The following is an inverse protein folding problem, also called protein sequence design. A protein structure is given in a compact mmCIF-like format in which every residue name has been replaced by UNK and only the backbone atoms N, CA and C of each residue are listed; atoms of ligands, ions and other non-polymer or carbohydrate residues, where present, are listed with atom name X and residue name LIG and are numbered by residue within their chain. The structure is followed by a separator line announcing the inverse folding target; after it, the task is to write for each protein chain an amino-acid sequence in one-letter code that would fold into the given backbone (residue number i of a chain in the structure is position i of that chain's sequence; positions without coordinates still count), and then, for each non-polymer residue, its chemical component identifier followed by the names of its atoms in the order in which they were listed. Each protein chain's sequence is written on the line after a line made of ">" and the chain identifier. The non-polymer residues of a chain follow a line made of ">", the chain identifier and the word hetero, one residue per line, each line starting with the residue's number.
data_IF_669883853588
#
_entry.id   IF_669883853588
#
_cell.length_a   1.000
_cell.length_b   1.000
_cell.length_c   1.000
_cell.angle_alpha   90.00
_cell.angle_beta   90.00
_cell.angle_gamma   90.00
#
_symmetry.space_group_name_H-M   'P 1'
#
loop_
_entity.id
_entity.type
_entity.pdbx_description
1 polymer ?
#
# COMPACT_ATOMS: atom_id res chain seq x y z
N UNK A 1 5.48 -29.07 56.73
CA UNK A 1 3.80 -27.81 56.74
C UNK A 1 4.35 -26.88 55.82
N UNK A 2 3.76 -26.76 54.19
CA UNK A 2 3.97 -26.38 53.11
C UNK A 2 2.56 -25.73 52.93
N UNK A 3 2.18 -24.19 52.73
CA UNK A 3 0.84 -23.92 52.56
C UNK A 3 1.06 -24.48 50.94
N UNK A 4 -0.07 -24.82 50.39
CA UNK A 4 -0.39 -24.36 48.99
C UNK A 4 -1.31 -23.41 48.29
N UNK A 5 -0.45 -23.27 47.10
CA UNK A 5 -0.77 -22.21 46.22
C UNK A 5 -2.05 -22.49 45.95
N UNK A 6 -3.32 -21.26 45.37
CA UNK A 6 -4.41 -21.50 44.69
C UNK A 6 -4.42 -21.62 43.41
N UNK A 7 -5.25 -23.20 43.26
CA UNK A 7 -5.09 -22.78 41.61
C UNK A 7 -6.13 -22.00 41.25
N UNK A 8 -5.28 -21.32 40.02
CA UNK A 8 -6.42 -20.12 38.99
C UNK A 8 -7.47 -21.38 38.30
N UNK A 9 -8.64 -21.24 38.24
CA UNK A 9 -9.38 -21.50 37.20
C UNK A 9 -9.43 -20.52 36.09
N UNK A 10 -9.08 -20.81 35.07
CA UNK A 10 -9.86 -19.65 33.72
C UNK A 10 -10.72 -19.39 33.84
N UNK A 11 -11.88 -18.22 33.58
CA UNK A 11 -12.73 -17.39 33.40
C UNK A 11 -13.87 -18.21 31.56
N UNK A 12 -14.50 -19.00 32.11
CA UNK A 12 -15.69 -19.28 31.09
C UNK A 12 -15.51 -18.59 29.95
N UNK A 13 -15.41 -19.17 28.92
CA UNK A 13 -15.18 -18.59 27.53
C UNK A 13 -17.17 -18.17 27.46
N UNK A 14 -17.58 -17.19 26.77
CA UNK A 14 -19.31 -16.82 26.43
C UNK A 14 -19.02 -17.98 25.06
N UNK A 15 -20.58 -18.48 25.22
CA UNK A 15 -20.95 -19.39 24.01
C UNK A 15 -21.57 -18.13 22.82
N UNK A 16 -20.79 -18.77 21.96
CA UNK A 16 -21.29 -18.31 20.55
C UNK A 16 -22.03 -18.61 19.72
N UNK A 17 -23.18 -19.08 20.59
CA UNK A 17 -24.51 -19.20 19.17
C UNK A 17 -24.97 -18.14 18.55
N UNK A 18 -25.08 -18.14 17.29
CA UNK A 18 -25.28 -17.68 15.99
C UNK A 18 -26.42 -16.23 16.65
N UNK A 19 -26.32 -14.99 16.40
CA UNK A 19 -27.26 -14.48 15.44
C UNK A 19 -26.95 -13.38 14.69
N UNK A 20 -26.50 -13.74 13.24
CA UNK A 20 -26.88 -13.07 11.94
C UNK A 20 -27.64 -12.26 12.40
N UNK A 21 -27.19 -10.68 12.83
CA UNK A 21 -27.97 -9.33 12.53
C UNK A 21 -28.12 -8.93 11.06
N UNK A 22 -29.16 -9.72 10.92
CA UNK A 22 -29.56 -9.14 8.98
C UNK A 22 -30.06 -7.53 9.67
N UNK A 23 -29.38 -6.31 9.57
CA UNK A 23 -29.83 -4.75 9.73
C UNK A 23 -30.45 -4.73 8.49
N UNK A 24 -31.59 -4.62 7.94
CA UNK A 24 -32.48 -4.17 7.76
C UNK A 24 -32.62 -2.35 7.19
N UNK A 25 -31.93 -2.23 6.71
CA UNK A 25 -31.84 -0.20 6.89
C UNK A 25 -33.57 -0.39 6.61
N UNK A 26 -34.51 0.76 7.53
CA UNK A 26 -35.62 0.98 6.62
C UNK A 26 -35.67 2.24 5.90
N UNK A 27 -36.20 1.39 4.43
CA UNK A 27 -36.50 2.10 3.34
C UNK A 27 -36.92 3.54 3.70
N UNK A 28 -36.53 4.67 3.31
CA UNK A 28 -37.15 6.00 2.99
C UNK A 28 -38.74 6.11 2.31
N UNK A 29 -39.82 5.81 2.88
CA UNK A 29 -41.05 5.78 1.84
C UNK A 29 -40.81 7.30 1.49
N UNK A 30 -41.22 7.57 0.00
CA UNK A 30 -41.07 8.49 -0.77
C UNK A 30 -41.34 8.49 -2.00
N UNK A 31 -42.82 7.63 -2.46
CA UNK A 31 -42.79 7.80 -3.80
C UNK A 31 -43.27 8.73 -4.27
N UNK A 32 -42.50 9.26 -5.55
CA UNK A 32 -42.68 10.87 -6.29
C UNK A 32 -42.80 9.70 -7.85
N UNK A 33 -43.63 9.44 -8.26
CA UNK A 33 -43.77 8.74 -10.09
C UNK A 33 -43.65 10.32 -10.98
N UNK A 34 -42.57 10.32 -11.40
CA UNK A 34 -42.58 10.76 -12.54
C UNK A 34 -42.40 10.03 -14.06
N UNK A 35 -43.61 10.43 -14.72
CA UNK A 35 -44.00 9.71 -15.97
C UNK A 35 -43.06 10.26 -16.97
N UNK A 36 -41.96 9.62 -17.33
CA UNK A 36 -41.20 10.00 -18.77
C UNK A 36 -41.73 9.71 -20.24
N UNK A 37 -42.08 10.92 -20.47
CA UNK A 37 -42.40 11.35 -21.62
C UNK A 37 -41.12 10.81 -22.84
N UNK A 38 -41.72 9.82 -23.35
CA UNK A 38 -40.30 9.40 -25.11
C UNK A 38 -40.89 10.61 -25.93
N UNK A 39 -40.12 10.98 -26.28
CA UNK A 39 -39.64 12.04 -27.27
C UNK A 39 -39.50 11.09 -28.39
N UNK A 40 -40.02 10.94 -29.23
CA UNK A 40 -39.77 9.98 -30.55
C UNK A 40 -38.88 11.35 -31.53
N UNK A 41 -37.57 11.26 -31.78
CA UNK A 41 -36.80 12.20 -32.62
C UNK A 41 -37.33 11.30 -34.05
N UNK A 42 -37.55 11.98 -35.17
CA UNK A 42 -37.61 11.38 -36.36
C UNK A 42 -35.94 11.33 -36.73
N UNK A 43 -35.99 10.07 -37.88
CA UNK A 43 -34.88 10.23 -38.47
C UNK A 43 -35.02 11.34 -39.72
N UNK A 44 -33.87 11.90 -40.17
CA UNK A 44 -33.35 12.34 -41.15
C UNK A 44 -32.92 14.14 -41.53
N UNK A 45 -31.98 14.37 -41.20
CA UNK A 45 -31.21 15.82 -41.49
C UNK A 45 -29.49 15.32 -41.84
N UNK A 46 -29.84 15.08 -43.18
CA UNK A 46 -28.45 14.88 -43.24
C UNK A 46 -28.11 16.06 -43.61
N UNK A 47 -27.10 17.06 -43.07
CA UNK A 47 -26.27 18.40 -42.94
C UNK A 47 -25.20 18.09 -44.12
N UNK A 48 -25.34 18.13 -45.50
CA UNK A 48 -24.28 18.56 -46.30
C UNK A 48 -23.81 19.82 -46.13
N UNK A 49 -22.72 19.66 -45.45
CA UNK A 49 -21.55 20.85 -45.55
C UNK A 49 -20.80 20.97 -46.52
N UNK A 50 -20.77 22.32 -47.12
CA UNK A 50 -19.71 22.47 -48.43
C UNK A 50 -18.43 21.94 -48.12
N UNK A 51 -17.93 20.87 -49.17
CA UNK A 51 -15.96 20.79 -49.11
C UNK A 51 -15.37 21.50 -49.16
N UNK A 52 -15.12 22.35 -47.98
CA UNK A 52 -13.43 23.10 -47.33
C UNK A 52 -12.67 22.69 -48.49
N UNK A 53 -12.08 23.33 -49.22
CA UNK A 53 -10.95 23.68 -49.97
C UNK A 53 -9.91 22.65 -49.34
N UNK A 54 -8.84 21.84 -49.85
CA UNK A 54 -7.57 21.18 -49.41
C UNK A 54 -6.72 22.35 -49.34
N UNK A 55 -6.15 23.06 -48.02
CA UNK A 55 -5.18 23.37 -47.49
C UNK A 55 -3.98 22.26 -48.80
N UNK A 56 -3.18 23.35 -49.18
CA UNK A 56 -1.80 22.45 -49.64
C UNK A 56 -1.17 21.78 -49.01
N UNK A 57 -0.91 20.07 -48.68
CA UNK A 57 -0.06 20.21 -47.83
C UNK A 57 1.41 20.17 -48.45
N UNK A 58 2.29 21.41 -47.82
CA UNK A 58 3.44 21.18 -48.04
C UNK A 58 4.28 22.06 -47.13
N UNK A 59 4.72 21.48 -46.24
CA UNK A 59 5.48 21.80 -45.11
C UNK A 59 5.94 20.10 -45.00
N UNK A 60 6.87 19.01 -44.85
CA UNK A 60 7.56 18.37 -44.51
C UNK A 60 8.09 18.94 -42.90
N UNK A 61 7.14 18.46 -41.91
CA UNK A 61 7.48 19.11 -40.24
C UNK A 61 9.50 18.42 -40.67
N UNK A 62 9.91 19.73 -40.40
CA UNK A 62 11.62 19.68 -40.14
C UNK A 62 11.97 18.63 -39.42
N UNK A 63 12.67 17.72 -39.60
CA UNK A 63 13.18 16.24 -38.57
C UNK A 63 13.44 17.08 -37.82
N UNK A 64 13.24 17.16 -36.42
CA UNK A 64 13.45 17.57 -34.99
C UNK A 64 14.89 17.10 -35.08
N UNK A 65 15.79 18.09 -34.34
CA UNK A 65 17.52 17.26 -34.45
C UNK A 65 17.42 16.37 -33.34
N UNK A 66 18.21 15.29 -34.16
CA UNK A 66 18.41 14.28 -33.12
C UNK A 66 18.67 14.43 -31.85
N UNK A 67 18.08 13.88 -30.68
CA UNK A 67 18.85 14.53 -29.58
C UNK A 67 20.18 13.90 -29.23
N UNK A 68 21.11 14.68 -28.72
CA UNK A 68 22.38 14.30 -28.68
C UNK A 68 22.50 12.98 -27.89
N UNK A 69 22.82 11.70 -28.02
CA UNK A 69 22.52 10.65 -26.82
C UNK A 69 23.24 10.96 -25.62
N UNK A 70 22.30 11.18 -24.36
CA UNK A 70 22.81 11.54 -23.52
C UNK A 70 23.55 10.41 -22.68
N UNK A 71 24.67 11.01 -22.13
CA UNK A 71 25.50 10.11 -21.36
C UNK A 71 24.74 9.26 -20.87
N UNK A 72 25.47 7.96 -20.37
CA UNK A 72 24.72 6.59 -19.49
C UNK A 72 25.19 7.02 -18.66
N UNK A 73 23.90 7.39 -17.77
CA UNK A 73 24.13 7.50 -16.44
C UNK A 73 24.52 5.88 -15.72
N UNK A 74 25.61 6.63 -14.70
CA UNK A 74 26.50 5.84 -14.03
C UNK A 74 25.91 6.25 -12.88
N UNK A 75 25.70 4.83 -12.49
CA UNK A 75 25.67 4.30 -10.65
C UNK A 75 26.70 3.24 -10.19
N UNK A 76 27.05 3.55 -8.86
CA UNK A 76 27.44 2.49 -8.02
C UNK A 76 26.82 1.45 -7.91
N UNK A 77 27.16 -0.49 -7.93
CA UNK A 77 26.30 -1.42 -7.74
C UNK A 77 25.83 -1.37 -6.66
N UNK A 78 24.91 -2.17 -6.95
CA UNK A 78 23.77 -2.78 -6.03
C UNK A 78 24.27 -2.90 -4.60
N UNK A 79 23.49 -1.96 -3.57
CA UNK A 79 24.39 -1.22 -2.44
C UNK A 79 23.88 -2.32 -1.28
N UNK A 80 24.79 -3.23 -0.43
CA UNK A 80 24.15 -4.17 0.61
C UNK A 80 23.79 -3.30 1.52
N UNK A 81 22.56 -3.62 2.23
CA UNK A 81 21.86 -2.91 3.25
C UNK A 81 20.35 -3.44 3.83
N UNK A 82 19.79 -3.21 4.47
CA UNK A 82 18.59 -3.37 5.39
C UNK A 82 17.61 -2.28 4.08
N UNK A 83 16.55 -3.02 3.76
CA UNK A 83 15.59 -2.23 3.07
C UNK A 83 13.97 -2.65 3.21
N UNK A 84 13.19 -2.21 3.66
CA UNK A 84 11.72 -1.72 3.44
C UNK A 84 11.38 -1.50 2.27
N UNK A 85 10.11 -2.62 1.98
CA UNK A 85 9.70 -2.70 0.66
C UNK A 85 8.02 -2.59 0.55
N UNK A 86 7.53 -1.77 0.27
CA UNK A 86 6.00 -1.52 -0.28
C UNK A 86 5.28 -1.94 -1.94
N UNK A 87 4.60 -2.52 -1.65
CA UNK A 87 4.11 -2.40 -3.39
C UNK A 87 3.06 -3.45 -3.49
N UNK A 88 2.03 -2.41 -4.18
CA UNK A 88 1.26 -3.44 -4.53
C UNK A 88 0.54 -3.38 -6.43
N UNK A 89 -0.67 -4.30 -6.64
CA UNK A 89 -1.23 -4.50 -8.06
C UNK A 89 -1.80 -5.86 -7.86
N UNK A 90 -1.26 -6.31 -8.76
CA UNK A 90 -2.19 -7.86 -9.38
C UNK A 90 -1.17 -9.10 -10.05
N UNK A 91 -1.47 -10.39 -9.31
CA UNK A 91 -0.71 -11.04 -9.74
C UNK A 91 -2.30 -12.37 -9.79
N UNK A 92 -1.76 -12.80 -11.22
CA UNK A 92 -2.55 -14.11 -11.84
C UNK A 92 -4.00 -13.55 -11.41
N UNK A 93 -4.54 -12.54 -11.62
CA UNK A 93 -5.57 -11.48 -11.51
C UNK A 93 -6.30 -11.29 -10.28
N UNK A 94 -5.30 -11.75 -9.21
CA UNK A 94 -5.40 -11.56 -7.87
C UNK A 94 -4.85 -9.96 -7.80
N UNK A 95 -5.90 -9.04 -6.77
CA UNK A 95 -4.85 -8.34 -6.13
C UNK A 95 -3.94 -8.60 -4.70
N UNK A 96 -3.05 -7.88 -4.82
CA UNK A 96 -1.77 -8.27 -4.12
C UNK A 96 -1.39 -6.81 -3.36
N UNK A 97 -0.95 -7.18 -2.05
CA UNK A 97 -0.08 -5.95 -1.38
C UNK A 97 0.55 -6.80 -0.27
N UNK A 98 1.96 -5.88 -0.34
CA UNK A 98 2.96 -6.81 0.17
C UNK A 98 3.58 -5.80 0.75
N UNK A 99 4.41 -5.91 2.38
CA UNK A 99 5.09 -5.15 2.81
C UNK A 99 6.68 -5.89 2.81
N UNK A 100 8.19 -6.09 2.63
CA UNK A 100 8.72 -6.89 2.71
C UNK A 100 9.81 -6.35 3.39
N UNK A 101 10.31 -6.71 4.58
CA UNK A 101 11.69 -6.21 5.26
C UNK A 101 12.55 -7.04 4.58
N UNK A 102 13.77 -6.81 4.09
CA UNK A 102 14.96 -7.51 3.96
C UNK A 102 16.21 -6.86 3.92
N UNK A 103 17.08 -8.39 4.21
CA UNK A 103 18.81 -7.46 3.95
C UNK A 103 19.15 -8.09 2.50
N UNK A 104 19.96 -7.04 2.32
CA UNK A 104 21.07 -7.84 1.27
C UNK A 104 22.20 -7.40 1.75
N UNK A 105 23.34 -8.66 1.24
CA UNK A 105 24.37 -9.31 1.86
C UNK A 105 25.22 -9.02 0.54
N UNK A 106 26.59 -8.37 1.17
CA UNK A 106 27.79 -8.21 0.26
C UNK A 106 27.78 -9.25 -0.87
N UNK A 107 27.49 -10.82 -0.38
CA UNK A 107 28.10 -11.84 -1.03
C UNK A 107 26.63 -12.11 -2.23
N UNK A 108 25.82 -11.01 -2.70
CA UNK A 108 24.56 -10.89 -3.23
C UNK A 108 23.62 -11.36 -2.69
N UNK A 109 23.56 -12.38 -1.46
CA UNK A 109 22.52 -12.70 -1.39
C UNK A 109 21.18 -12.20 -0.28
N UNK A 110 20.11 -12.39 -0.22
CA UNK A 110 19.21 -11.93 0.30
C UNK A 110 18.42 -12.86 1.80
N UNK A 111 18.26 -12.01 2.46
CA UNK A 111 17.10 -12.66 3.93
C UNK A 111 16.40 -11.69 4.02
N UNK A 112 14.79 -12.37 4.22
CA UNK A 112 13.81 -11.32 4.68
C UNK A 112 12.38 -12.09 5.04
N UNK A 113 11.68 -10.97 5.49
CA UNK A 113 10.12 -11.37 5.74
C UNK A 113 9.42 -10.83 5.21
N UNK A 114 8.17 -11.62 4.35
CA UNK A 114 7.16 -10.78 3.16
C UNK A 114 5.83 -11.15 4.57
N UNK A 115 5.05 -9.69 4.35
CA UNK A 115 3.95 -9.54 4.98
C UNK A 115 3.11 -9.65 3.42
N UNK A 116 1.90 -10.44 3.39
CA UNK A 116 1.32 -10.04 1.84
C UNK A 116 -0.06 -10.57 2.16
N UNK A 117 -0.42 -9.70 1.66
CA UNK A 117 -2.04 -10.12 1.26
C UNK A 117 -2.33 -10.28 -0.17
N UNK A 118 -2.97 -11.53 -0.52
CA UNK A 118 -3.60 -11.69 -1.96
C UNK A 118 -5.11 -12.26 -1.94
N UNK A 119 -5.76 -11.76 -2.27
CA UNK A 119 -6.89 -11.67 -2.12
C UNK A 119 -7.58 -11.42 -0.81
N UNK A 120 -8.12 -12.38 -0.57
CA UNK A 120 -8.55 -12.39 1.10
C UNK A 120 -7.62 -13.07 1.87
N UNK A 121 -7.01 -13.71 1.46
CA UNK A 121 -5.73 -14.25 2.26
C UNK A 121 -4.52 -13.53 2.34
N UNK A 122 -3.99 -13.25 4.06
CA UNK A 122 -2.76 -12.68 5.17
C UNK A 122 -1.84 -13.94 4.71
N UNK A 123 -0.63 -13.52 4.97
CA UNK A 123 0.68 -14.58 5.20
C UNK A 123 1.90 -13.79 5.70
N UNK A 124 2.57 -14.19 6.29
CA UNK A 124 4.13 -13.95 6.44
C UNK A 124 5.24 -14.91 6.59
N UNK A 125 5.65 -14.75 6.26
CA UNK A 125 6.80 -15.83 5.25
C UNK A 125 8.15 -15.27 5.02
N UNK A 126 9.18 -15.94 6.02
CA UNK A 126 10.26 -16.24 5.53
C UNK A 126 10.83 -16.40 4.06
N UNK A 127 11.72 -15.53 3.18
CA UNK A 127 12.44 -15.88 2.45
C UNK A 127 14.21 -15.52 2.72
N UNK A 128 14.65 -16.21 1.59
CA UNK A 128 15.79 -15.85 0.90
C UNK A 128 15.80 -15.45 -0.41
N UNK A 129 17.07 -15.05 -1.04
CA UNK A 129 17.10 -14.91 -2.73
C UNK A 129 18.62 -14.16 -2.86
N UNK A 130 18.17 -13.58 -4.22
CA UNK A 130 19.16 -13.61 -4.20
C UNK A 130 19.36 -11.82 -4.97
N UNK A 131 20.44 -10.70 -5.31
CA UNK A 131 20.55 -10.01 -6.39
C UNK A 131 21.76 -9.75 -7.16
N UNK A 132 21.44 -8.95 -8.30
CA UNK A 132 22.57 -8.75 -9.40
C UNK A 132 22.44 -7.71 -9.80
N UNK A 133 23.62 -7.00 -10.22
CA UNK A 133 23.78 -6.01 -10.64
C UNK A 133 23.69 -6.24 -12.36
N UNK A 134 22.83 -5.22 -13.24
CA UNK A 134 22.53 -5.33 -14.62
C UNK A 134 22.98 -4.04 -14.69
N UNK A 135 23.04 -3.94 -16.23
CA UNK A 135 23.27 -2.48 -16.74
C UNK A 135 21.94 -1.15 -16.72
N UNK A 136 22.30 -0.53 -17.03
CA UNK A 136 21.51 0.88 -16.82
C UNK A 136 20.91 1.30 -15.64
N UNK A 137 22.00 1.39 -14.03
CA UNK A 137 21.29 1.56 -12.62
C UNK A 137 20.52 0.68 -12.42
N UNK A 138 20.47 -0.49 -12.71
CA UNK A 138 19.34 -1.70 -12.24
C UNK A 138 20.09 -2.89 -11.57
N UNK A 139 19.19 -3.97 -10.72
CA UNK A 139 19.17 -4.66 -9.70
C UNK A 139 18.34 -6.07 -10.23
N UNK A 140 18.70 -7.05 -10.67
CA UNK A 140 17.35 -8.32 -11.24
C UNK A 140 17.49 -8.55 -9.40
N UNK A 141 16.65 -9.12 -9.15
CA UNK A 141 16.25 -9.80 -7.69
C UNK A 141 15.39 -11.40 -8.05
N UNK A 142 15.96 -12.02 -7.40
CA UNK A 142 15.03 -13.30 -6.90
C UNK A 142 14.79 -13.67 -5.81
N UNK A 143 13.35 -13.94 -5.12
CA UNK A 143 13.17 -14.45 -3.94
C UNK A 143 12.31 -15.54 -4.23
N UNK A 144 13.08 -16.20 -2.84
CA UNK A 144 12.06 -17.74 -2.85
C UNK A 144 12.19 -17.90 -1.43
N UNK A 145 10.56 -18.81 -1.26
CA UNK A 145 10.32 -19.06 -0.23
C UNK A 145 9.95 -20.70 -0.25
N UNK A 146 9.64 -21.51 0.88
CA UNK A 146 8.87 -22.98 0.44
C UNK A 146 7.49 -23.46 0.06
N UNK A 147 7.13 -22.15 -0.86
CA UNK A 147 6.00 -22.07 -1.97
C UNK A 147 5.96 -21.86 -3.06
N UNK A 148 7.22 -21.09 -3.35
CA UNK A 148 6.93 -20.11 -4.53
C UNK A 148 8.22 -19.05 -5.04
N UNK A 149 8.85 -19.51 -5.79
CA UNK A 149 10.24 -17.91 -6.29
C UNK A 149 9.00 -17.17 -7.21
N UNK A 150 9.51 -15.91 -6.88
CA UNK A 150 9.37 -14.97 -7.65
C UNK A 150 10.64 -13.36 -7.72
N UNK A 151 10.39 -13.48 -9.16
CA UNK A 151 11.55 -11.93 -9.58
C UNK A 151 10.90 -11.16 -9.89
N UNK A 152 11.92 -9.83 -9.80
CA UNK A 152 11.87 -8.72 -10.25
C UNK A 152 13.22 -7.81 -10.72
N UNK A 153 12.55 -6.78 -11.20
CA UNK A 153 14.25 -5.67 -11.20
C UNK A 153 13.56 -4.07 -10.93
N UNK A 154 14.90 -4.26 -10.19
CA UNK A 154 14.48 -2.49 -9.06
C UNK A 154 15.52 -1.50 -9.90
N UNK A 155 15.06 -0.20 -9.98
CA UNK A 155 15.99 0.77 -10.62
C UNK A 155 16.92 1.57 -9.30
N UNK A 156 17.83 1.79 -9.24
CA UNK A 156 18.76 2.54 -8.68
C UNK A 156 19.23 3.63 -8.58
N UNK A 157 18.95 4.45 -7.44
CA UNK A 157 19.96 5.61 -7.31
C UNK A 157 21.11 5.74 -7.62
N UNK A 158 21.80 6.91 -7.95
CA UNK A 158 23.44 7.43 -7.88
C UNK A 158 24.50 6.42 -7.26
N UNK A 159 23.96 5.96 -5.90
CA UNK A 159 25.07 5.51 -4.78
C UNK A 159 24.34 4.11 -4.63
N UNK A 160 23.93 3.69 -6.00
CA UNK A 160 23.49 2.16 -5.99
C UNK A 160 22.45 1.61 -5.27
N UNK A 161 21.15 2.36 -4.22
CA UNK A 161 20.31 1.99 -3.18
C UNK A 161 18.95 1.90 -4.20
N UNK A 162 18.27 0.39 -4.00
CA UNK A 162 16.88 0.47 -5.00
C UNK A 162 15.88 1.44 -4.63
N UNK A 163 15.27 2.09 -5.58
CA UNK A 163 14.06 2.92 -5.12
C UNK A 163 12.96 2.34 -5.27
N UNK A 164 12.44 1.69 -6.39
CA UNK A 164 11.51 1.17 -7.27
C UNK A 164 11.62 0.01 -7.93
N UNK A 165 10.66 -1.10 -7.49
CA UNK A 165 10.97 -2.07 -8.55
C UNK A 165 9.68 -2.63 -9.24
N UNK A 166 9.87 -3.73 -10.07
CA UNK A 166 8.21 -4.07 -10.75
C UNK A 166 8.71 -5.42 -10.70
N UNK A 167 8.00 -6.53 -10.92
CA UNK A 167 7.64 -7.93 -10.88
C UNK A 167 7.82 -8.07 -12.12
N UNK A 168 8.42 -9.18 -12.66
CA UNK A 168 8.82 -9.61 -13.79
C UNK A 168 8.56 -11.22 -14.02
N UNK A 169 7.64 -11.71 -13.58
CA UNK A 169 6.88 -13.06 -13.95
C UNK A 169 6.06 -12.81 -14.39
N UNK A 170 5.55 -13.56 -15.25
CA UNK A 170 4.31 -13.66 -16.46
C UNK A 170 2.58 -13.35 -15.33
N UNK A 171 1.98 -12.34 -16.03
CA UNK A 171 0.76 -12.39 -15.40
C UNK A 171 0.94 -11.60 -13.48
N UNK A 172 2.31 -10.83 -13.44
CA UNK A 172 2.23 -10.07 -12.11
C UNK A 172 2.64 -8.47 -12.58
N UNK A 173 2.06 -7.76 -11.89
CA UNK A 173 2.03 -7.02 -12.34
C UNK A 173 1.94 -5.54 -10.86
N UNK A 174 3.00 -5.88 -10.33
CA UNK A 174 3.32 -5.63 -9.30
C UNK A 174 4.31 -4.40 -9.19
N UNK A 175 4.03 -3.22 -8.65
CA UNK A 175 5.24 -2.38 -8.62
C UNK A 175 5.58 -2.02 -6.96
N UNK A 176 6.71 -1.74 -6.65
CA UNK A 176 7.24 -1.51 -4.95
C UNK A 176 8.21 -0.23 -4.84
N UNK A 177 7.69 0.34 -3.95
CA UNK A 177 9.08 1.80 -3.36
C UNK A 177 9.72 1.13 -2.50
N UNK A 178 10.94 1.35 -2.36
CA UNK A 178 11.98 0.81 -1.18
C UNK A 178 12.35 2.42 -0.15
N UNK A 179 12.58 2.08 0.96
CA UNK A 179 12.68 2.42 1.91
C UNK A 179 14.60 1.90 2.84
N UNK A 180 15.46 2.68 2.29
CA UNK A 180 16.40 1.97 3.74
C UNK A 180 16.15 1.88 5.20
N UNK A 181 16.52 1.21 5.36
CA UNK A 181 15.83 0.47 6.94
C UNK A 181 17.86 0.51 7.81
N UNK A 182 17.63 1.53 8.71
CA UNK A 182 18.69 1.69 9.50
C UNK A 182 18.87 0.20 10.72
N UNK A 183 19.96 -0.02 11.35
CA UNK A 183 20.09 -1.54 11.61
C UNK A 183 19.88 -1.12 13.48
N UNK A 184 19.11 0.25 13.42
CA UNK A 184 18.55 0.62 14.77
C UNK A 184 17.85 -0.06 15.80
N UNK A 185 17.65 -0.58 17.04
CA UNK A 185 16.49 -1.43 16.84
C UNK A 185 15.18 -0.09 16.76
N UNK A 186 13.87 -0.98 17.08
CA UNK A 186 12.45 0.24 16.95
C UNK A 186 11.94 -0.13 18.13
N UNK A 187 11.16 1.63 18.16
CA UNK A 187 10.30 1.17 19.44
C UNK A 187 8.82 2.16 19.02
N UNK A 188 7.68 2.16 19.67
CA UNK A 188 6.69 2.99 19.38
C UNK A 188 6.94 4.44 19.72
N UNK A 189 7.93 4.79 20.79
CA UNK A 189 8.53 6.07 20.46
C UNK A 189 8.79 6.88 19.01
N UNK A 190 9.90 5.99 18.22
CA UNK A 190 9.43 6.66 17.58
C UNK A 190 8.62 7.45 15.88
N UNK A 191 7.63 6.97 16.83
CA UNK A 191 6.32 7.46 16.18
C UNK A 191 5.92 8.61 16.83
N UNK A 192 5.92 8.80 18.42
CA UNK A 192 5.39 9.94 18.56
C UNK A 192 5.45 11.29 17.88
N UNK A 193 4.29 12.09 17.64
CA UNK A 193 4.23 13.35 16.79
C UNK A 193 2.97 12.90 15.91
N UNK A 194 3.03 13.94 15.05
CA UNK A 194 1.85 13.61 14.03
C UNK A 194 2.58 13.09 13.07
N UNK A 195 1.61 11.71 11.99
CA UNK A 195 1.77 11.75 10.85
C UNK A 195 0.51 11.74 9.85
N UNK A 196 1.26 11.73 8.77
CA UNK A 196 0.18 12.16 7.56
C UNK A 196 0.44 10.53 6.49
N UNK A 197 -0.71 10.56 5.99
CA UNK A 197 -0.97 9.39 4.85
C UNK A 197 -1.83 9.62 3.55
N UNK A 198 -1.54 9.11 2.58
CA UNK A 198 -2.68 9.05 1.56
C UNK A 198 -2.01 7.47 0.92
N UNK A 199 -3.19 6.90 1.09
CA UNK A 199 -3.48 5.25 0.33
C UNK A 199 -4.07 5.56 -0.36
N UNK A 200 -3.83 4.02 -1.40
CA UNK A 200 -4.86 3.27 -2.20
C UNK A 200 -5.06 1.59 -2.01
N UNK A 201 -5.97 1.53 -1.83
CA UNK A 201 -6.33 0.01 -1.91
C UNK A 201 -7.60 -0.34 -2.56
N UNK A 202 -8.08 -1.49 -2.13
CA UNK A 202 -9.44 -2.34 -2.68
C UNK A 202 -10.05 -3.02 -1.63
N UNK A 203 -11.47 -2.76 -1.14
CA UNK A 203 -12.20 -3.29 -0.27
C UNK A 203 -13.08 -4.25 -1.07
N UNK A 204 -13.32 -6.04 -0.69
CA UNK A 204 -14.27 -6.34 -1.04
C UNK A 204 -15.60 -6.10 -0.72
N UNK A 205 -16.42 -6.06 -1.53
CA UNK A 205 -17.73 -5.73 -1.49
C UNK A 205 -18.59 -6.15 -2.38
N UNK A 206 -19.87 -6.84 -2.15
CA UNK A 206 -20.81 -7.73 -2.72
C UNK A 206 -19.99 -9.16 -4.00
N UNK A 207 -19.01 -9.73 -2.91
CA UNK A 207 -18.30 -10.77 -4.10
C UNK A 207 -17.53 -10.09 -5.13
N UNK A 208 -17.10 -8.64 -4.73
CA UNK A 208 -16.02 -7.94 -6.19
C UNK A 208 -15.48 -7.20 -5.56
N UNK A 209 -13.86 -7.01 -5.77
CA UNK A 209 -12.90 -6.25 -5.09
C UNK A 209 -13.29 -4.52 -6.13
N UNK A 210 -13.39 -3.62 -5.03
CA UNK A 210 -13.79 -2.12 -5.54
C UNK A 210 -12.28 -1.13 -5.06
N UNK A 211 -11.83 -0.07 -5.56
CA UNK A 211 -10.66 0.58 -5.60
C UNK A 211 -11.63 1.15 -4.21
N UNK A 212 -10.71 1.74 -3.57
CA UNK A 212 -10.84 2.92 -1.89
C UNK A 212 -9.68 3.48 -2.27
N UNK A 213 -9.19 4.92 -1.63
CA UNK A 213 -8.65 5.45 -1.12
C UNK A 213 -9.08 6.40 0.41
N UNK A 214 -7.90 6.47 0.77
CA UNK A 214 -7.81 7.06 2.15
C UNK A 214 -7.04 8.17 2.56
N UNK A 215 -7.31 8.97 3.04
CA UNK A 215 -6.25 10.20 3.80
C UNK A 215 -6.60 10.83 5.21
N UNK A 216 -5.32 10.19 6.12
CA UNK A 216 -5.33 9.83 7.38
C UNK A 216 -4.49 11.54 7.76
N UNK A 217 -4.54 11.99 9.04
CA UNK A 217 -3.87 12.60 9.92
C UNK A 217 -4.59 11.84 11.10
N UNK A 218 -2.75 11.10 12.01
CA UNK A 218 -2.89 11.02 13.15
C UNK A 218 -1.67 11.60 14.07
N UNK A 219 -2.19 11.07 15.10
CA UNK A 219 -1.14 11.69 16.50
C UNK A 219 -0.87 10.37 17.14
N UNK A 220 0.16 10.21 17.13
CA UNK A 220 0.79 9.12 18.00
C UNK A 220 1.61 9.77 19.57
N UNK A 221 1.47 9.00 20.73
CA UNK A 221 2.05 9.24 22.04
C UNK A 221 2.40 7.80 22.48
N UNK A 222 3.08 7.69 23.03
CA UNK A 222 3.50 6.15 23.57
C UNK A 222 2.89 4.72 23.23
N UNK A 223 2.96 4.87 21.77
CA UNK A 223 1.85 3.49 21.11
C UNK A 223 0.56 3.62 21.18
N UNK A 224 0.21 5.04 21.41
CA UNK A 224 -1.46 5.10 21.51
C UNK A 224 -1.84 6.02 20.20
N UNK A 225 -2.95 5.87 19.55
CA UNK A 225 -2.85 6.93 18.32
C UNK A 225 -4.38 7.44 18.16
N UNK A 226 -4.76 8.33 17.96
CA UNK A 226 -6.02 9.66 17.99
C UNK A 226 -5.77 9.66 16.54
N UNK A 227 -6.12 9.55 15.56
CA UNK A 227 -6.82 10.11 13.94
C UNK A 227 -8.10 10.57 13.51
N UNK A 228 -7.97 11.35 12.38
CA UNK A 228 -9.16 11.43 11.29
C UNK A 228 -8.44 10.95 10.21
N UNK A 229 -9.54 9.90 9.39
CA UNK A 229 -9.81 9.35 7.92
C UNK A 229 -10.64 10.07 7.10
N UNK A 230 -10.68 10.22 6.26
CA UNK A 230 -11.28 10.42 5.07
C UNK A 230 -11.25 9.35 4.23
N UNK A 231 -12.47 8.62 3.75
CA UNK A 231 -12.30 7.74 2.99
C UNK A 231 -13.38 7.65 2.06
N UNK A 232 -12.68 7.15 0.57
CA UNK A 232 -13.56 7.05 -0.39
C UNK A 232 -13.93 5.71 -1.01
N UNK A 233 -14.82 5.01 -0.63
CA UNK A 233 -15.26 3.71 -1.07
C UNK A 233 -16.22 3.56 -2.64
N UNK A 234 -15.88 4.26 -3.47
CA UNK A 234 -16.83 4.67 -4.59
C UNK A 234 -17.91 5.97 -4.57
N UNK A 235 -19.08 5.24 -3.97
CA UNK A 235 -20.46 6.24 -4.21
C UNK A 235 -20.53 6.93 -3.41
N UNK A 236 -19.78 6.51 -2.02
CA UNK A 236 -19.38 7.07 -0.95
C UNK A 236 -17.86 7.65 -0.07
N UNK A 237 -18.18 8.80 0.44
CA UNK A 237 -17.54 9.15 0.92
C UNK A 237 -17.87 9.21 2.54
N UNK A 238 -16.86 8.83 3.53
CA UNK A 238 -16.58 8.30 4.78
C UNK A 238 -15.92 9.55 5.72
N UNK A 239 -15.88 10.13 6.70
CA UNK A 239 -15.29 10.90 8.06
C UNK A 239 -15.64 10.15 9.01
N UNK A 240 -14.33 9.57 9.84
CA UNK A 240 -14.10 9.28 11.16
C UNK A 240 -12.97 9.44 12.07
N UNK A 241 -13.09 9.55 13.14
CA UNK A 241 -11.59 9.86 13.72
C UNK A 241 -11.62 8.14 14.44
N UNK A 242 -10.97 7.76 14.73
CA UNK A 242 -10.31 6.64 15.20
C UNK A 242 -9.57 6.79 16.38
N UNK A 243 -9.04 5.78 16.94
CA UNK A 243 -8.26 5.31 18.27
C UNK A 243 -7.64 3.93 18.41
N UNK A 244 -6.62 3.99 18.76
CA UNK A 244 -5.52 2.64 18.65
C UNK A 244 -4.74 2.61 19.46
N UNK A 245 -3.71 1.65 19.32
CA UNK A 245 -2.18 0.94 19.51
C UNK A 245 -1.59 0.76 18.40
N UNK A 246 0.06 0.71 18.58
CA UNK A 246 1.21 0.03 18.27
C UNK A 246 1.46 -0.87 19.06
N UNK A 247 2.33 -2.05 18.63
CA UNK A 247 2.99 -2.82 19.50
C UNK A 247 4.40 -3.03 18.70
N UNK A 248 5.33 -2.40 19.04
CA UNK A 248 6.41 -2.29 17.70
C UNK A 248 7.79 -3.48 18.56
N UNK A 249 7.92 -4.36 17.70
CA UNK A 249 9.48 -5.82 18.13
C UNK A 249 10.54 -4.81 17.72
N UNK A 250 11.26 -4.94 18.56
CA UNK A 250 12.75 -4.83 18.21
C UNK A 250 13.57 -5.04 16.69
N UNK A 251 12.95 -5.64 15.81
CA UNK A 251 13.36 -6.40 14.71
C UNK A 251 12.35 -5.04 13.41
N UNK A 252 11.71 -4.05 14.47
CA UNK A 252 11.03 -3.06 13.61
C UNK A 252 9.53 -3.40 12.76
N UNK A 253 9.29 -4.73 13.39
CA UNK A 253 8.10 -5.14 12.71
C UNK A 253 6.81 -4.74 13.96
N UNK A 254 5.63 -4.34 13.42
CA UNK A 254 4.60 -3.94 14.58
C UNK A 254 3.30 -4.83 13.97
N UNK A 255 2.41 -4.42 15.39
CA UNK A 255 0.78 -4.85 15.36
C UNK A 255 -0.06 -3.50 15.43
N UNK A 256 -0.85 -3.46 14.73
CA UNK A 256 -1.68 -1.88 14.99
C UNK A 256 -3.29 -2.44 15.15
N UNK A 257 -3.71 -1.97 15.63
CA UNK A 257 -5.55 -2.06 16.00
C UNK A 257 -6.12 -0.24 16.30
N UNK A 258 -6.64 -0.56 15.96
CA UNK A 258 -7.77 0.73 15.49
C UNK A 258 -9.30 -0.03 15.68
N UNK A 259 -9.96 1.32 16.22
CA UNK A 259 -11.52 1.55 15.84
C UNK A 259 -11.52 2.82 15.74
N UNK A 260 -12.67 3.24 14.79
CA UNK A 260 -12.98 3.97 14.12
C UNK A 260 -14.58 4.55 14.97
N UNK A 261 -14.95 6.13 15.33
CA UNK A 261 -16.09 6.53 15.54
C UNK A 261 -17.59 5.51 14.93
N UNK A 262 -17.33 4.93 13.66
CA UNK A 262 -19.13 3.99 13.07
C UNK A 262 -18.73 2.77 13.80
N UNK A 263 -17.76 2.73 14.59
CA UNK A 263 -17.57 0.94 15.51
C UNK A 263 -16.47 0.05 14.67
N UNK A 264 -16.21 0.47 13.37
CA UNK A 264 -15.12 -0.81 12.37
C UNK A 264 -14.12 -0.61 13.07
N UNK A 265 -13.49 -1.98 13.19
CA UNK A 265 -12.16 -2.79 13.35
C UNK A 265 -11.00 -3.02 12.91
N UNK A 266 -9.69 -2.18 12.50
CA UNK A 266 -9.11 -2.37 11.60
C UNK A 266 -7.96 -2.38 12.57
N UNK A 267 -7.14 -4.03 11.68
CA UNK A 267 -5.91 -4.82 11.78
C UNK A 267 -4.86 -4.63 11.33
N UNK A 268 -3.84 -4.10 11.36
CA UNK A 268 -2.51 -3.78 10.22
C UNK A 268 -1.47 -4.77 11.06
N UNK A 269 -0.86 -5.35 10.47
CA UNK A 269 0.71 -5.05 10.00
C UNK A 269 1.48 -4.21 10.16
N UNK A 270 2.48 -3.53 10.49
CA UNK A 270 3.60 -2.71 9.93
C UNK A 270 4.36 -3.01 10.22
N UNK A 271 5.82 -1.93 9.76
CA UNK A 271 7.23 -2.02 9.55
C UNK A 271 7.56 -0.51 9.70
N UNK A 272 7.88 -0.30 11.00
CA UNK A 272 8.26 1.32 11.68
C UNK A 272 9.98 1.38 10.93
N UNK A 273 9.79 2.61 10.01
CA UNK A 273 11.46 3.28 9.87
C UNK A 273 12.20 3.48 11.24
N UNK A 274 13.28 2.73 11.44
CA UNK A 274 14.44 3.36 12.45
C UNK A 274 14.78 4.43 12.22
N UNK A 275 14.49 5.00 10.92
CA UNK A 275 15.04 6.78 11.41
C UNK A 275 13.70 7.78 11.82
N UNK A 276 12.72 7.62 12.03
CA UNK A 276 11.79 7.62 12.61
C UNK A 276 11.19 8.85 11.36
N UNK A 277 10.86 8.08 9.96
CA UNK A 277 10.77 9.29 8.90
C UNK A 277 8.75 8.84 9.10
N UNK A 278 9.12 7.35 9.60
CA UNK A 278 6.98 6.97 9.63
C UNK A 278 7.23 5.57 9.65
N UNK A 279 5.87 4.95 9.27
CA UNK A 279 6.05 3.08 9.10
C UNK A 279 4.84 3.09 7.97
N UNK A 280 5.29 1.89 7.19
CA UNK A 280 4.33 1.50 6.37
C UNK A 280 3.47 0.11 7.12
N UNK A 281 2.58 0.16 6.71
CA UNK A 281 1.30 -0.70 7.07
C UNK A 281 0.71 -1.32 6.07
N UNK A 282 0.39 -2.75 6.35
CA UNK A 282 -0.50 -3.64 5.51
C UNK A 282 -1.88 -4.09 6.22
N UNK A 283 -3.20 -3.93 6.07
CA UNK A 283 -4.34 -4.15 6.31
C UNK A 283 -4.33 -5.30 6.80
N UNK A 284 -4.84 -6.26 7.66
CA UNK A 284 -4.37 -7.79 7.56
C UNK A 284 -6.35 -8.45 7.27
N UNK A 285 -7.28 -7.41 8.04
CA UNK A 285 -8.43 -7.96 7.38
C UNK A 285 -9.23 -8.41 6.30
N UNK A 286 -9.69 -9.68 6.42
CA UNK A 286 -10.36 -10.29 4.71
C UNK A 286 -10.97 -9.12 3.92
N UNK A 287 -11.08 -8.44 4.02
CA UNK A 287 -12.06 -7.60 2.90
C UNK A 287 -11.99 -6.01 3.06
N UNK A 288 -10.57 -6.23 3.11
CA UNK A 288 -9.76 -4.76 3.44
C UNK A 288 -8.20 -5.64 2.58
N UNK A 289 -8.17 -4.48 1.13
CA UNK A 289 -6.29 -5.18 0.43
C UNK A 289 -6.09 -3.64 0.58
N UNK A 290 -5.46 -2.94 1.33
CA UNK A 290 -4.57 -1.64 1.75
C UNK A 290 -2.82 -1.37 2.17
N UNK A 291 -2.50 -1.31 2.02
CA UNK A 291 -1.26 -1.06 2.12
C UNK A 291 -0.69 0.25 1.84
N UNK A 292 -0.27 0.95 2.80
CA UNK A 292 0.41 2.25 2.75
C UNK A 292 1.16 3.03 3.55
N UNK A 293 1.85 4.07 3.24
CA UNK A 293 3.03 4.59 4.11
C UNK A 293 2.42 6.03 4.66
N UNK A 294 3.05 5.50 6.11
CA UNK A 294 2.32 6.74 7.05
C UNK A 294 4.01 8.33 7.40
N UNK A 295 3.84 8.91 6.63
CA UNK A 295 5.12 10.32 7.04
C UNK A 295 4.88 10.44 8.26
N UNK A 296 6.10 11.03 8.78
CA UNK A 296 6.12 11.46 10.24
C UNK A 296 6.28 12.88 10.03
N UNK A 297 5.54 13.93 10.40
CA UNK A 297 5.41 15.39 10.02
C UNK A 297 6.93 16.33 10.59
N UNK A 298 7.35 15.75 11.72
CA UNK A 298 9.13 16.28 12.09
C UNK A 298 9.92 15.73 10.98
N UNK A 299 9.98 14.64 9.77
CA UNK A 299 11.10 14.22 8.98
C UNK A 299 11.03 15.73 7.85
N UNK A 300 9.91 16.50 7.51
CA UNK A 300 9.73 17.63 6.70
C UNK A 300 10.24 18.62 7.27
N UNK A 301 10.02 19.18 8.45
CA UNK A 301 10.48 20.28 9.02
C UNK A 301 12.02 20.18 8.97
N UNK A 302 12.80 19.72 9.26
CA UNK A 302 14.16 19.40 9.39
C UNK A 302 15.15 19.26 7.92
N UNK A 303 13.97 19.05 6.80
CA UNK A 303 14.79 19.22 5.30
C UNK A 303 14.59 20.55 4.28
N UNK A 304 13.51 21.57 5.04
CA UNK A 304 13.44 23.14 4.26
C UNK A 304 14.25 23.45 5.33
N UNK A 305 15.23 24.34 4.08
CA UNK A 305 16.36 25.74 4.76
C UNK A 305 14.82 26.50 4.59
N UNK A 306 15.00 26.85 6.01
CA UNK A 306 13.75 28.41 5.64
C UNK A 306 14.61 29.13 4.48
N UNK A 307 13.93 30.03 3.25
CA UNK A 307 14.62 30.88 2.43
C UNK A 307 15.00 32.26 3.15
#
# INVERSE_FOLDING_TARGET
>A
MSPGLPVFQPPHAPDRSGRTRDRRFPAPAGLVALLAALAVLPPGAALAGPLGTEAPLGASPGRAPVAKPATPVQCAAPRPGRYVVMGDGVAQNEPVARILQETWHADGSISGIRLERRGQTYREVPYTGRYRSLSLCRAGIERSDDTRTSTSQAVLDAAGRPRYSLGTLPEVVVVSRWFPQRSSACSAALLDGSVLSMQQGRSWKNGQWRPNAVIQNERWRSGSVLGIAISSYGPSIEEATYSGTITVGADCLATVKEQDSLGAVYNYRAVVLADGSGYLYLQTDPDDLTVGYLEHQRARERAAPLP
#
